data_IF_334689131454
#
_entry.id   IF_334689131454
#
_cell.length_a   1.000
_cell.length_b   1.000
_cell.length_c   1.000
_cell.angle_alpha   90.00
_cell.angle_beta   90.00
_cell.angle_gamma   90.00
#
_symmetry.space_group_name_H-M   'P 1'
#
loop_
_entity.id
_entity.type
_entity.pdbx_description
1 polymer ?
#
# COMPACT_ATOMS: atom_id res chain seq x y z
N UNK A 1 17.91 -47.47 -18.62
CA UNK A 1 17.25 -46.75 -19.55
C UNK A 1 18.23 -45.38 -18.38
N UNK A 2 18.16 -44.24 -20.14
CA UNK A 2 18.77 -43.05 -19.75
C UNK A 2 18.30 -42.35 -19.15
N UNK A 3 18.44 -42.06 -17.87
CA UNK A 3 18.46 -40.67 -16.91
C UNK A 3 18.64 -39.29 -17.90
N UNK A 4 17.52 -38.84 -17.88
CA UNK A 4 17.18 -37.17 -18.36
C UNK A 4 17.34 -36.23 -16.94
N UNK A 5 17.93 -35.47 -17.42
CA UNK A 5 17.56 -34.19 -16.54
C UNK A 5 16.54 -33.70 -17.82
N UNK A 6 15.74 -33.23 -16.82
CA UNK A 6 14.51 -32.15 -17.45
C UNK A 6 14.39 -31.19 -16.38
N UNK A 7 14.07 -29.82 -17.38
CA UNK A 7 13.31 -29.39 -16.53
C UNK A 7 12.44 -28.61 -17.43
N UNK A 8 10.96 -28.51 -16.86
CA UNK A 8 9.86 -27.87 -17.80
C UNK A 8 9.12 -26.82 -16.92
N UNK A 9 9.01 -25.46 -17.54
CA UNK A 9 8.53 -24.43 -17.13
C UNK A 9 7.16 -24.30 -17.75
N UNK A 10 5.98 -24.16 -17.39
CA UNK A 10 4.60 -23.71 -17.78
C UNK A 10 4.47 -22.56 -16.48
N UNK A 11 3.90 -21.28 -17.19
CA UNK A 11 3.18 -20.19 -16.97
C UNK A 11 2.10 -19.53 -17.34
N UNK A 12 0.75 -19.22 -16.41
CA UNK A 12 0.10 -18.24 -16.84
C UNK A 12 -0.26 -17.54 -15.74
N UNK A 13 -0.72 -16.32 -16.93
CA UNK A 13 -0.74 -14.80 -15.96
C UNK A 13 -1.34 -14.02 -16.90
N UNK A 14 -2.34 -13.41 -15.56
CA UNK A 14 -4.02 -12.68 -16.19
C UNK A 14 -3.60 -11.91 -15.18
N UNK A 15 -2.92 -10.13 -15.27
CA UNK A 15 -2.69 -9.22 -14.61
C UNK A 15 -3.59 -8.20 -14.76
N UNK A 16 -4.07 -7.33 -13.67
CA UNK A 16 -5.04 -6.22 -13.35
C UNK A 16 -5.64 -6.22 -14.81
N UNK A 17 -7.00 -7.08 -14.67
CA UNK A 17 -7.91 -7.33 -14.86
C UNK A 17 -9.17 -6.67 -14.63
N UNK A 18 -9.70 -5.56 -15.24
CA UNK A 18 -11.03 -4.66 -14.76
C UNK A 18 -11.54 -4.00 -15.56
N UNK A 19 -12.39 -3.19 -15.56
CA UNK A 19 -13.26 -2.95 -16.59
C UNK A 19 -13.31 -1.26 -16.44
N UNK A 20 -12.68 -0.45 -17.50
CA UNK A 20 -12.14 0.92 -17.28
C UNK A 20 -13.62 1.64 -17.82
N UNK A 21 -14.25 2.84 -17.40
CA UNK A 21 -15.16 3.77 -17.08
C UNK A 21 -14.82 4.23 -18.74
N UNK A 22 -16.31 4.44 -19.01
CA UNK A 22 -16.44 4.96 -20.26
C UNK A 22 -15.56 6.85 -20.12
N UNK A 23 -15.10 7.69 -21.24
CA UNK A 23 -14.89 9.41 -20.91
C UNK A 23 -16.26 9.99 -20.07
N UNK A 24 -17.23 9.24 -20.65
CA UNK A 24 -18.23 10.19 -19.96
C UNK A 24 -18.68 9.72 -18.63
N UNK A 25 -18.61 8.86 -18.31
CA UNK A 25 -18.31 8.52 -16.88
C UNK A 25 -17.33 8.97 -15.99
N UNK A 26 -16.06 9.34 -16.56
CA UNK A 26 -15.03 9.57 -15.69
C UNK A 26 -15.38 11.28 -15.11
N UNK A 27 -16.15 11.77 -15.97
CA UNK A 27 -16.68 13.60 -15.52
C UNK A 27 -17.42 13.17 -14.29
N UNK A 28 -18.01 12.03 -14.00
CA UNK A 28 -18.33 11.66 -12.45
C UNK A 28 -17.66 11.00 -11.27
N UNK A 29 -18.02 11.37 -10.06
CA UNK A 29 -17.64 10.59 -8.99
C UNK A 29 -17.99 9.18 -9.36
N UNK A 30 -16.81 8.47 -9.10
CA UNK A 30 -17.52 6.62 -8.98
C UNK A 30 -18.83 6.76 -8.05
N UNK A 31 -18.98 5.36 -8.43
CA UNK A 31 -20.04 5.25 -7.12
C UNK A 31 -19.10 3.64 -6.22
N UNK A 32 -19.78 3.48 -5.03
CA UNK A 32 -19.22 2.26 -4.33
C UNK A 32 -19.35 1.15 -4.94
N UNK A 33 -20.45 0.79 -6.27
CA UNK A 33 -20.58 -0.66 -6.45
C UNK A 33 -20.01 -0.10 -8.26
N UNK A 34 -19.72 0.30 -8.42
CA UNK A 34 -18.82 0.68 -10.05
C UNK A 34 -17.79 -0.70 -10.28
N UNK A 35 -17.39 -1.21 -11.20
CA UNK A 35 -17.33 -2.79 -11.58
C UNK A 35 -15.59 -1.84 -11.79
N UNK A 36 -15.60 -0.64 -11.99
CA UNK A 36 -14.35 -0.21 -12.39
C UNK A 36 -13.59 -0.40 -11.22
N UNK A 37 -14.36 -0.28 -9.69
CA UNK A 37 -13.25 -0.17 -8.39
C UNK A 37 -12.55 -1.38 -8.02
N UNK A 38 -13.02 -2.37 -9.20
CA UNK A 38 -12.27 -4.10 -9.06
C UNK A 38 -11.27 -4.14 -9.83
N UNK A 39 -10.15 -4.95 -9.25
CA UNK A 39 -9.25 -5.31 -10.01
C UNK A 39 -9.62 -7.20 -9.87
N UNK A 40 -8.40 -7.77 -10.86
CA UNK A 40 -8.53 -9.41 -10.54
C UNK A 40 -7.09 -9.05 -10.98
N UNK A 41 -6.29 -10.49 -10.48
CA UNK A 41 -5.18 -10.71 -10.96
C UNK A 41 -4.92 -12.46 -10.72
N UNK A 42 -4.71 -13.37 -11.75
CA UNK A 42 -4.55 -14.32 -11.40
C UNK A 42 -2.93 -15.12 -12.23
N UNK A 43 -2.63 -15.66 -11.02
CA UNK A 43 -1.32 -16.40 -12.12
C UNK A 43 -0.82 -18.21 -11.53
N UNK A 44 -0.85 -18.41 -12.31
CA UNK A 44 -0.03 -19.96 -12.36
C UNK A 44 1.02 -20.25 -12.93
N UNK A 45 2.13 -20.67 -12.16
CA UNK A 45 3.42 -21.41 -12.70
C UNK A 45 3.52 -22.76 -12.09
N UNK A 46 4.06 -23.97 -13.08
CA UNK A 46 4.76 -25.00 -12.81
C UNK A 46 6.04 -25.25 -12.76
N UNK A 47 6.45 -26.28 -12.24
CA UNK A 47 8.19 -26.26 -12.50
C UNK A 47 8.29 -27.92 -12.05
N UNK A 48 8.01 -28.65 -13.41
CA UNK A 48 8.51 -29.97 -13.28
C UNK A 48 10.14 -30.36 -13.38
N UNK A 49 10.74 -31.14 -12.58
CA UNK A 49 12.09 -31.24 -12.53
C UNK A 49 12.12 -32.65 -12.44
N UNK A 50 13.07 -33.22 -13.05
CA UNK A 50 13.84 -34.99 -12.86
C UNK A 50 15.36 -34.79 -13.13
N UNK A 51 16.04 -35.35 -12.79
CA UNK A 51 16.90 -35.47 -12.57
C UNK A 51 17.91 -37.26 -11.90
N UNK A 52 18.92 -37.50 -11.92
CA UNK A 52 19.59 -38.94 -11.40
C UNK A 52 19.36 -38.97 -10.20
N UNK A 53 18.90 -38.27 -9.32
CA UNK A 53 18.34 -38.61 -8.36
C UNK A 53 17.13 -38.38 -7.92
N UNK A 54 16.45 -37.50 -8.85
CA UNK A 54 14.82 -37.24 -8.75
C UNK A 54 13.98 -37.53 -9.24
N UNK A 55 13.47 -38.41 -9.05
CA UNK A 55 12.22 -39.07 -9.99
C UNK A 55 11.52 -38.19 -10.58
N UNK A 56 10.30 -37.30 -10.02
CA UNK A 56 9.80 -35.94 -9.72
C UNK A 56 10.36 -35.12 -9.08
N UNK A 57 10.44 -33.65 -9.71
CA UNK A 57 9.74 -32.60 -8.33
C UNK A 57 9.15 -31.61 -9.04
N UNK A 58 7.88 -31.92 -8.89
CA UNK A 58 6.67 -31.02 -9.42
C UNK A 58 5.93 -29.92 -8.18
N UNK A 59 6.33 -28.50 -8.41
CA UNK A 59 6.46 -27.55 -8.07
C UNK A 59 5.27 -26.82 -8.71
N UNK A 60 3.73 -26.43 -7.98
CA UNK A 60 2.48 -25.57 -8.64
C UNK A 60 2.67 -24.17 -7.82
N UNK A 61 2.92 -23.12 -8.14
CA UNK A 61 2.45 -22.44 -7.76
C UNK A 61 1.17 -21.03 -8.07
N UNK A 62 0.22 -21.22 -7.37
CA UNK A 62 -1.25 -20.61 -7.39
C UNK A 62 -1.35 -19.40 -6.53
N UNK A 63 -1.43 -18.16 -7.65
CA UNK A 63 -1.83 -16.94 -7.22
C UNK A 63 -3.29 -16.25 -7.50
N UNK A 64 -4.03 -15.66 -6.97
CA UNK A 64 -4.85 -15.33 -6.62
C UNK A 64 -5.30 -13.65 -6.07
N UNK A 65 -5.53 -12.29 -6.56
CA UNK A 65 -5.43 -11.49 -6.10
C UNK A 65 -7.08 -10.77 -6.43
N UNK A 66 -7.90 -10.18 -5.63
CA UNK A 66 -9.05 -9.07 -5.89
C UNK A 66 -8.66 -7.91 -5.19
N UNK A 67 -8.63 -7.08 -5.73
CA UNK A 67 -8.35 -6.04 -5.12
C UNK A 67 -10.05 -4.58 -5.63
N UNK A 68 -10.86 -3.88 -4.41
CA UNK A 68 -11.25 -3.00 -4.64
C UNK A 68 -10.69 -1.79 -4.41
N UNK A 69 -10.89 -0.62 -5.32
CA UNK A 69 -10.33 0.74 -4.68
C UNK A 69 -11.41 1.89 -5.01
N UNK A 70 -12.20 2.31 -4.25
CA UNK A 70 -13.32 3.29 -4.16
C UNK A 70 -11.84 4.42 -3.92
N UNK A 71 -12.41 5.88 -4.60
CA UNK A 71 -11.66 7.11 -4.60
C UNK A 71 -12.27 7.79 -5.03
N UNK A 72 -12.84 8.77 -4.54
CA UNK A 72 -13.97 9.95 -4.95
C UNK A 72 -13.67 11.33 -3.89
N UNK A 73 -14.58 12.31 -4.93
CA UNK A 73 -13.67 13.27 -3.85
C UNK A 73 -15.19 13.35 -2.86
N UNK A 74 -15.20 13.85 -1.81
CA UNK A 74 -16.01 13.38 -0.70
C UNK A 74 -16.95 14.91 -0.71
N UNK A 75 -18.13 14.43 -0.18
CA UNK A 75 -19.23 14.81 0.12
C UNK A 75 -18.98 16.06 1.04
N UNK A 76 -18.99 17.28 1.06
CA UNK A 76 -18.60 18.56 1.84
C UNK A 76 -19.54 19.28 2.30
N UNK A 77 -19.81 19.02 3.68
CA UNK A 77 -21.12 20.03 4.73
C UNK A 77 -20.28 21.21 4.78
N UNK A 78 -20.40 22.00 4.79
CA UNK A 78 -20.29 23.62 5.61
C UNK A 78 -20.92 24.12 5.87
N UNK A 79 -21.73 24.27 7.61
CA UNK A 79 -23.14 24.33 7.97
C UNK A 79 -22.77 25.90 8.28
N UNK A 80 -22.25 26.37 8.76
CA UNK A 80 -21.85 27.88 9.06
C UNK A 80 -21.43 29.03 7.71
N UNK A 81 -21.04 28.47 6.40
CA UNK A 81 -20.50 29.38 5.40
C UNK A 81 -21.00 30.52 5.16
N UNK A 82 -22.28 31.06 5.46
CA UNK A 82 -23.23 32.30 5.62
C UNK A 82 -22.61 33.23 6.51
N UNK A 83 -21.94 33.04 7.57
CA UNK A 83 -20.92 33.84 8.85
C UNK A 83 -20.02 34.53 8.03
N UNK A 84 -20.61 36.17 8.32
CA UNK A 84 -19.59 36.88 7.68
C UNK A 84 -18.39 37.68 8.15
N UNK A 85 -18.91 37.65 9.86
CA UNK A 85 -17.96 38.20 10.79
C UNK A 85 -16.52 37.57 10.57
N UNK A 86 -15.65 38.34 10.62
CA UNK A 86 -14.40 38.10 10.36
C UNK A 86 -13.87 36.97 11.66
N UNK A 87 -14.28 37.53 12.87
CA UNK A 87 -13.92 37.19 14.15
C UNK A 87 -14.52 35.82 14.75
N UNK A 88 -15.37 35.36 13.81
CA UNK A 88 -16.02 34.06 13.90
C UNK A 88 -15.60 32.73 12.70
N UNK A 89 -14.36 33.19 12.36
CA UNK A 89 -13.63 32.85 11.29
C UNK A 89 -13.53 31.38 11.59
N UNK A 90 -13.55 30.69 12.88
CA UNK A 90 -13.09 29.42 13.42
C UNK A 90 -14.60 29.31 13.12
N UNK A 91 -15.69 29.09 13.32
CA UNK A 91 -17.10 28.41 13.18
C UNK A 91 -17.47 29.01 11.73
N UNK A 92 -17.30 29.81 11.14
CA UNK A 92 -17.56 29.50 9.36
C UNK A 92 -16.69 28.52 9.02
N UNK A 93 -15.65 28.23 9.10
CA UNK A 93 -14.60 27.22 8.67
C UNK A 93 -14.92 25.95 8.86
N UNK A 94 -15.32 25.85 9.95
CA UNK A 94 -16.06 24.01 9.91
C UNK A 94 -16.65 24.00 8.89
N UNK A 95 -16.37 22.49 8.59
CA UNK A 95 -16.54 21.62 7.45
C UNK A 95 -16.42 20.34 8.09
N UNK A 96 -17.07 19.37 7.48
CA UNK A 96 -17.14 18.11 7.44
C UNK A 96 -17.46 17.40 6.05
N UNK A 97 -16.61 16.53 5.74
CA UNK A 97 -16.69 15.26 5.09
C UNK A 97 -17.35 14.40 4.99
N UNK A 98 -18.65 14.13 5.06
CA UNK A 98 -19.49 12.81 5.51
C UNK A 98 -18.95 11.09 4.39
N UNK A 99 -18.38 11.43 3.60
CA UNK A 99 -17.84 10.62 3.02
C UNK A 99 -16.06 10.30 2.77
N UNK A 100 -15.69 8.85 3.04
CA UNK A 100 -13.98 8.83 2.71
C UNK A 100 -13.51 9.13 1.30
N UNK A 101 -12.44 9.91 1.58
CA UNK A 101 -11.47 10.14 0.74
C UNK A 101 -11.29 9.10 -0.72
N UNK A 102 -10.85 7.98 0.50
CA UNK A 102 -10.59 6.67 -0.61
C UNK A 102 -11.05 5.73 0.45
N UNK A 103 -11.08 4.44 0.15
CA UNK A 103 -11.11 3.06 0.62
C UNK A 103 -10.69 1.80 -0.06
N UNK A 104 -9.72 1.60 -0.11
CA UNK A 104 -9.66 -0.32 -0.26
C UNK A 104 -9.07 -1.53 0.16
N UNK A 105 -9.48 -2.16 -0.29
CA UNK A 105 -9.72 -3.52 0.27
C UNK A 105 -8.91 -4.58 -0.65
N UNK A 106 -8.38 -5.48 -0.63
CA UNK A 106 -7.11 -6.04 -0.76
C UNK A 106 -7.03 -7.46 -0.68
N UNK A 107 -7.57 -8.72 -1.12
CA UNK A 107 -7.13 -10.19 -0.94
C UNK A 107 -6.26 -11.00 -1.82
N UNK A 108 -5.52 -11.07 -1.18
CA UNK A 108 -3.92 -11.98 -1.82
C UNK A 108 -4.08 -13.07 -1.29
N UNK A 109 -4.49 -14.41 -2.67
CA UNK A 109 -4.74 -15.83 -2.01
C UNK A 109 -3.01 -16.22 -3.07
N UNK A 110 -2.20 -16.66 -1.87
CA UNK A 110 -1.26 -18.02 -2.37
C UNK A 110 -1.60 -19.24 -1.87
N UNK A 111 -0.79 -20.37 -3.49
CA UNK A 111 -1.19 -21.95 -2.85
C UNK A 111 -0.03 -22.45 -3.60
N UNK A 112 1.36 -22.66 -2.94
CA UNK A 112 1.94 -23.52 -3.33
C UNK A 112 1.80 -25.21 -2.45
N UNK A 113 1.64 -26.07 -3.79
CA UNK A 113 1.86 -27.60 -3.75
C UNK A 113 3.07 -27.51 -4.39
N UNK A 114 4.11 -28.94 -3.70
CA UNK A 114 5.08 -29.42 -4.26
C UNK A 114 4.94 -30.57 -3.80
N UNK A 115 5.26 -31.71 -4.59
CA UNK A 115 5.38 -33.14 -5.06
C UNK A 115 6.58 -33.37 -5.29
N UNK A 116 7.36 -33.90 -4.33
CA UNK A 116 8.88 -34.94 -4.68
C UNK A 116 9.02 -36.20 -4.12
N UNK A 117 9.53 -36.59 -5.21
CA UNK A 117 9.95 -38.14 -5.36
C UNK A 117 11.27 -38.09 -5.55
N UNK A 118 12.14 -38.59 -4.40
CA UNK A 118 13.83 -39.11 -4.45
C UNK A 118 13.78 -40.68 -5.20
N UNK A 119 14.97 -41.26 -6.40
CA UNK A 119 15.07 -42.29 -6.75
C UNK A 119 15.57 -42.87 -5.54
N UNK A 120 15.67 -44.28 -5.87
CA UNK A 120 16.05 -45.25 -4.57
C UNK A 120 17.31 -45.62 -5.83
N UNK A 121 18.52 -44.83 -5.76
CA UNK A 121 19.55 -45.21 -6.48
C UNK A 121 20.34 -46.59 -6.35
N UNK A 122 20.20 -47.55 -4.95
CA UNK A 122 20.56 -48.40 -4.44
C UNK A 122 19.43 -49.39 -4.83
N UNK A 123 18.25 -49.29 -4.60
CA UNK A 123 17.27 -50.07 -5.42
C UNK A 123 16.21 -49.92 -6.12
N UNK A 124 16.64 -49.45 -7.35
CA UNK A 124 15.91 -49.31 -8.39
C UNK A 124 14.27 -49.65 -8.19
N UNK A 125 13.71 -50.96 -8.26
CA UNK A 125 12.78 -51.75 -7.69
C UNK A 125 12.09 -50.95 -6.73
N UNK A 126 12.33 -50.71 -5.46
CA UNK A 126 11.64 -49.91 -4.86
C UNK A 126 11.33 -48.06 -4.88
N UNK A 127 10.46 -48.34 -5.41
CA UNK A 127 9.54 -46.30 -5.47
C UNK A 127 10.06 -45.87 -3.59
N UNK A 128 10.70 -44.47 -4.11
CA UNK A 128 10.53 -43.98 -2.02
C UNK A 128 9.10 -42.99 -2.37
N UNK A 129 8.77 -43.31 -1.34
CA UNK A 129 7.39 -42.44 -1.11
C UNK A 129 7.28 -40.87 -1.48
N UNK A 130 5.96 -40.16 -2.30
CA UNK A 130 5.85 -39.21 -2.06
C UNK A 130 6.01 -38.40 -1.16
N UNK A 131 6.68 -37.35 -1.66
CA UNK A 131 6.42 -36.07 -0.14
C UNK A 131 5.70 -34.89 -0.66
N UNK A 132 4.74 -34.30 0.39
CA UNK A 132 3.98 -33.11 -0.55
C UNK A 132 4.30 -32.54 0.59
N UNK A 133 4.83 -31.06 0.15
CA UNK A 133 4.51 -29.83 0.72
C UNK A 133 3.57 -28.98 -0.04
N UNK A 134 2.38 -28.61 1.08
CA UNK A 134 1.38 -27.84 0.91
C UNK A 134 1.57 -26.59 1.35
N UNK A 135 1.32 -25.52 1.17
CA UNK A 135 1.42 -23.91 1.54
C UNK A 135 0.03 -23.22 1.06
N UNK A 136 -1.23 -22.92 1.85
CA UNK A 136 -2.25 -22.09 1.54
C UNK A 136 -2.19 -20.92 2.02
N UNK A 137 -2.02 -19.98 1.68
CA UNK A 137 -1.83 -18.60 2.80
C UNK A 137 -3.27 -17.80 1.95
N UNK A 138 -3.40 -16.58 2.67
CA UNK A 138 -4.24 -15.82 2.51
C UNK A 138 -4.08 -14.19 3.14
N UNK A 139 -3.68 -13.10 2.36
CA UNK A 139 -3.38 -11.61 3.08
C UNK A 139 -4.27 -10.99 2.87
N UNK A 140 -5.31 -10.28 3.64
CA UNK A 140 -6.36 -8.95 3.42
C UNK A 140 -5.66 -7.99 3.96
N UNK A 141 -5.55 -6.86 3.47
CA UNK A 141 -5.10 -5.78 3.32
C UNK A 141 -6.62 -4.94 3.12
N UNK A 142 -6.75 -3.75 4.08
CA UNK A 142 -7.66 -2.25 3.90
C UNK A 142 -7.06 -1.39 4.40
N UNK A 143 -7.24 -0.26 3.71
CA UNK A 143 -6.93 0.95 3.53
C UNK A 143 -7.95 1.86 3.34
N UNK A 144 -8.03 2.92 4.65
CA UNK A 144 -9.12 4.01 4.88
C UNK A 144 -8.39 5.34 4.91
N UNK A 145 -8.43 6.15 3.87
CA UNK A 145 -8.24 7.43 4.13
C UNK A 145 -9.91 8.41 4.32
N UNK A 146 -9.52 9.41 5.47
CA UNK A 146 -10.61 9.66 5.77
C UNK A 146 -10.56 11.52 6.21
N UNK A 147 -10.44 12.05 5.27
CA UNK A 147 -10.08 14.12 5.74
C UNK A 147 -11.75 14.47 6.42
N UNK A 148 -12.06 13.95 7.47
CA UNK A 148 -13.22 14.50 8.28
C UNK A 148 -13.52 15.68 8.05
N UNK A 149 -12.43 16.34 8.17
CA UNK A 149 -12.79 18.16 7.56
C UNK A 149 -11.11 18.71 6.94
N UNK A 150 -11.18 19.73 6.95
CA UNK A 150 -10.07 20.19 6.36
C UNK A 150 -8.50 20.18 7.56
N UNK A 151 -8.93 20.16 9.01
CA UNK A 151 -8.49 20.28 10.19
C UNK A 151 -7.88 18.63 10.73
N UNK A 152 -8.87 17.41 10.05
CA UNK A 152 -8.77 16.18 11.13
C UNK A 152 -8.67 15.45 9.91
N UNK A 153 -7.99 14.93 9.84
CA UNK A 153 -7.60 14.07 8.92
C UNK A 153 -7.62 12.34 9.51
N UNK A 154 -7.71 11.39 9.04
CA UNK A 154 -7.74 10.13 9.74
C UNK A 154 -7.51 8.95 8.67
N UNK A 155 -6.34 8.53 9.04
CA UNK A 155 -5.98 6.78 8.39
C UNK A 155 -6.03 6.01 9.43
N UNK A 156 -6.67 4.91 8.40
CA UNK A 156 -6.69 3.50 9.13
C UNK A 156 -6.07 2.70 8.07
N UNK A 157 -5.56 1.66 8.44
CA UNK A 157 -4.50 0.76 7.89
C UNK A 157 -4.64 -0.63 8.71
N UNK A 158 -4.97 -1.71 7.77
CA UNK A 158 -5.43 -2.97 8.62
C UNK A 158 -4.08 -4.02 7.52
N UNK A 159 -3.84 -5.14 7.77
CA UNK A 159 -3.77 -6.50 7.30
C UNK A 159 -3.77 -7.67 8.42
N UNK A 160 -4.18 -8.37 7.61
CA UNK A 160 -4.93 -9.96 7.71
C UNK A 160 -4.37 -10.70 7.80
N UNK A 161 -3.43 -11.84 8.26
CA UNK A 161 -2.91 -12.80 7.56
C UNK A 161 -3.25 -14.39 8.22
N UNK A 162 -4.01 -15.00 6.88
CA UNK A 162 -4.63 -15.99 7.62
C UNK A 162 -4.20 -17.52 6.67
N UNK A 163 -4.03 -18.89 6.99
CA UNK A 163 -3.80 -19.87 6.66
C UNK A 163 -4.49 -20.70 6.45
N UNK A 164 -4.76 -21.41 5.57
CA UNK A 164 -5.72 -22.80 5.19
C UNK A 164 -5.10 -23.82 5.61
N UNK A 165 -5.55 -24.73 6.77
CA UNK A 165 -4.41 -25.85 6.89
C UNK A 165 -5.15 -27.01 6.16
N UNK A 166 -4.29 -28.23 5.14
CA UNK A 166 -4.98 -28.48 4.20
C UNK A 166 -4.41 -30.17 5.00
N UNK A 167 -4.83 -31.12 4.63
CA UNK A 167 -4.95 -32.36 4.82
C UNK A 167 -3.71 -33.03 4.18
N UNK A 168 -2.79 -33.68 5.25
CA UNK A 168 -1.45 -34.74 4.43
C UNK A 168 -1.36 -35.46 3.66
N UNK A 169 -0.46 -35.73 2.67
CA UNK A 169 -0.70 -36.74 1.29
C UNK A 169 -1.15 -36.36 0.31
N UNK A 170 -1.39 -37.02 -0.36
CA UNK A 170 -1.98 -37.34 -1.72
C UNK A 170 -3.70 -36.91 -1.96
N UNK A 171 -3.84 -36.06 -2.60
CA UNK A 171 -4.55 -35.32 -2.74
C UNK A 171 -5.99 -36.06 -3.73
N UNK A 172 -7.27 -36.53 -3.24
CA UNK A 172 -8.25 -36.93 -4.18
C UNK A 172 -8.99 -35.60 -4.66
N UNK A 173 -8.68 -36.01 -6.13
CA UNK A 173 -9.52 -34.84 -6.90
C UNK A 173 -11.30 -34.51 -6.64
N UNK A 174 -11.65 -35.35 -5.93
CA UNK A 174 -13.49 -34.89 -5.82
C UNK A 174 -13.51 -34.12 -4.62
N UNK A 175 -12.60 -34.62 -3.42
CA UNK A 175 -12.89 -34.05 -2.16
C UNK A 175 -11.85 -33.03 -2.05
N UNK A 176 -10.75 -32.38 -2.94
CA UNK A 176 -10.52 -31.46 -2.79
C UNK A 176 -11.05 -30.03 -3.31
N UNK A 177 -11.68 -30.02 -4.36
CA UNK A 177 -12.32 -28.87 -4.92
C UNK A 177 -13.78 -28.50 -3.44
N UNK A 178 -14.37 -29.63 -2.45
CA UNK A 178 -14.85 -29.00 -1.74
C UNK A 178 -14.43 -28.71 -0.90
N UNK A 179 -13.60 -29.40 -0.25
CA UNK A 179 -12.52 -29.07 0.84
C UNK A 179 -11.49 -27.44 0.58
N UNK A 180 -11.29 -27.10 -0.62
CA UNK A 180 -10.80 -25.84 -0.61
C UNK A 180 -11.82 -24.36 -0.78
N UNK A 181 -12.68 -24.74 -1.38
CA UNK A 181 -14.36 -23.84 -1.60
C UNK A 181 -14.72 -23.59 0.25
N UNK A 182 -14.91 -24.73 0.97
CA UNK A 182 -15.36 -24.71 2.40
C UNK A 182 -14.50 -24.02 2.98
N UNK A 183 -12.84 -24.16 3.17
CA UNK A 183 -12.01 -23.46 3.60
C UNK A 183 -12.28 -21.73 3.35
N UNK A 184 -12.06 -21.57 1.74
CA UNK A 184 -12.29 -20.15 1.34
C UNK A 184 -13.56 -19.83 2.18
N UNK A 185 -14.35 -20.32 1.90
CA UNK A 185 -15.66 -19.52 2.62
C UNK A 185 -16.02 -19.59 4.06
N UNK A 186 -15.22 -20.39 4.98
CA UNK A 186 -14.40 -20.04 6.45
C UNK A 186 -13.86 -18.93 6.73
N UNK A 187 -12.92 -18.57 5.96
CA UNK A 187 -12.17 -17.49 5.71
C UNK A 187 -10.54 -18.28 5.80
N UNK A 188 -10.58 -18.98 6.75
CA UNK A 188 -8.95 -19.81 6.88
C UNK A 188 -8.89 -19.56 8.40
N UNK A 189 -7.49 -20.04 8.87
CA UNK A 189 -7.16 -19.87 10.35
C UNK A 189 -6.78 -18.20 10.39
N UNK A 190 -6.81 -17.22 11.09
CA UNK A 190 -6.08 -16.52 11.21
C UNK A 190 -4.65 -16.61 12.06
N UNK A 191 -3.54 -15.97 11.63
CA UNK A 191 -2.03 -16.55 11.52
C UNK A 191 -1.43 -14.41 12.70
N UNK A 192 -1.97 -13.86 11.61
CA UNK A 192 -1.62 -12.58 12.17
C UNK A 192 -2.88 -11.54 11.69
N UNK A 193 -2.78 -10.37 12.80
CA UNK A 193 -3.36 -9.29 12.51
C UNK A 193 -2.54 -8.19 12.61
N UNK A 194 -2.91 -6.86 12.24
CA UNK A 194 -1.68 -5.98 12.47
C UNK A 194 -2.55 -4.14 12.72
N UNK A 195 -3.01 -3.75 12.86
CA UNK A 195 -3.57 -2.17 12.25
C UNK A 195 -3.00 -1.10 13.28
N UNK A 196 -3.12 -0.36 12.40
CA UNK A 196 -2.69 1.17 12.92
C UNK A 196 -3.76 2.19 12.13
N UNK A 197 -4.06 3.27 13.45
CA UNK A 197 -5.37 3.93 13.18
C UNK A 197 -4.45 5.55 13.26
N UNK A 198 -4.53 6.19 12.93
CA UNK A 198 -3.70 7.81 12.62
C UNK A 198 -4.79 8.78 12.58
N UNK A 199 -4.60 9.56 13.28
CA UNK A 199 -5.87 10.74 13.74
C UNK A 199 -4.73 11.97 13.64
N UNK A 200 -4.51 12.50 12.91
CA UNK A 200 -3.71 13.95 12.33
C UNK A 200 -4.95 15.44 12.81
N UNK A 201 -5.05 16.51 13.83
CA UNK A 201 -5.63 17.28 13.72
C UNK A 201 -4.43 18.42 14.07
N UNK A 202 -4.70 19.01 12.81
CA UNK A 202 -4.69 20.95 12.80
C UNK A 202 -5.26 21.60 13.83
N UNK A 203 -4.80 22.16 14.89
CA UNK A 203 -5.41 23.04 14.83
C UNK A 203 -5.47 24.50 14.73
N UNK A 204 -6.85 24.93 14.59
CA UNK A 204 -6.77 26.06 13.86
C UNK A 204 -7.00 27.44 14.70
N UNK A 205 -5.69 27.10 15.72
CA UNK A 205 -5.33 28.44 16.43
C UNK A 205 -4.85 29.97 16.05
N UNK A 206 -4.41 29.34 14.75
CA UNK A 206 -4.38 30.48 14.00
C UNK A 206 -5.24 31.38 13.26
N UNK A 207 -6.22 30.98 13.55
CA UNK A 207 -7.94 31.57 13.14
C UNK A 207 -8.29 32.48 14.29
N UNK A 208 -7.71 32.45 15.14
CA UNK A 208 -7.74 33.37 16.87
C UNK A 208 -7.30 34.69 16.50
N UNK A 209 -7.94 35.80 16.60
CA UNK A 209 -7.31 37.13 16.19
C UNK A 209 -6.55 37.05 17.27
N UNK A 210 -5.39 37.66 16.93
CA UNK A 210 -3.71 37.61 17.65
C UNK A 210 -2.95 36.41 18.14
N UNK A 211 -3.56 35.31 17.69
CA UNK A 211 -2.70 33.87 18.02
C UNK A 211 -2.46 33.59 16.45
N UNK A 212 -2.28 34.17 15.30
CA UNK A 212 -2.30 33.79 13.76
C UNK A 212 -0.93 33.14 13.65
N UNK A 213 0.25 34.04 14.41
CA UNK A 213 1.45 33.36 14.07
C UNK A 213 2.09 31.83 14.70
N UNK A 214 0.82 31.17 15.30
CA UNK A 214 1.02 29.97 15.85
C UNK A 214 -0.35 29.34 14.81
N UNK A 215 1.02 28.06 14.67
CA UNK A 215 0.51 26.55 13.97
C UNK A 215 0.84 25.49 15.05
N UNK A 216 -0.57 25.02 15.14
CA UNK A 216 0.09 23.59 16.12
C UNK A 216 -0.55 22.36 15.27
N UNK A 217 -0.08 21.31 15.38
CA UNK A 217 -0.28 20.18 14.93
C UNK A 217 -0.37 18.94 16.28
N UNK A 218 -1.46 18.27 16.20
CA UNK A 218 -1.93 17.30 16.89
C UNK A 218 -1.83 16.19 16.20
N UNK A 219 -0.72 14.89 16.50
CA UNK A 219 -0.95 13.00 15.88
C UNK A 219 -1.04 12.38 16.64
N UNK A 220 -2.41 11.56 16.50
CA UNK A 220 -2.31 10.55 17.46
C UNK A 220 -1.94 8.95 16.67
N UNK A 221 -1.62 8.42 16.68
CA UNK A 221 -1.09 6.71 16.06
C UNK A 221 -1.50 5.86 17.72
N UNK A 222 -2.19 4.94 16.97
CA UNK A 222 -2.86 3.80 17.39
C UNK A 222 -2.35 2.67 16.80
N UNK A 223 -1.35 1.26 17.49
CA UNK A 223 -1.45 0.31 16.45
C UNK A 223 -1.55 -0.76 17.67
N UNK A 224 -2.32 -1.84 16.90
CA UNK A 224 -2.69 -3.24 17.63
C UNK A 224 -1.80 -4.40 16.42
N UNK A 225 -1.31 -5.12 17.15
CA UNK A 225 -0.30 -6.44 16.95
C UNK A 225 -1.31 -7.66 17.63
N UNK A 226 -1.83 -8.51 16.76
CA UNK A 226 -2.09 -9.66 17.67
C UNK A 226 -1.52 -10.82 16.34
N UNK A 227 -1.27 -12.15 17.38
CA UNK A 227 -0.56 -13.17 16.57
C UNK A 227 -0.77 -14.55 17.34
N UNK A 228 -1.42 -15.53 16.30
CA UNK A 228 -1.80 -16.70 17.14
C UNK A 228 -0.31 -17.61 17.67
N UNK A 229 -0.48 -18.09 18.27
CA UNK A 229 0.22 -19.49 18.63
C UNK A 229 1.01 -20.00 17.22
N UNK A 230 2.07 -20.92 17.45
CA UNK A 230 2.46 -21.80 16.52
C UNK A 230 1.52 -22.86 16.60
N UNK A 231 1.39 -23.48 15.24
CA UNK A 231 0.83 -24.93 15.06
C UNK A 231 1.44 -26.16 15.84
N UNK A 232 2.27 -26.03 16.54
CA UNK A 232 3.15 -26.96 16.63
C UNK A 232 2.80 -26.80 18.33
N UNK A 233 2.81 -25.56 18.72
CA UNK A 233 2.89 -25.34 20.18
C UNK A 233 1.52 -25.97 20.95
N UNK A 234 0.28 -25.67 19.84
CA UNK A 234 -0.93 -25.68 19.39
C UNK A 234 -1.22 -27.62 19.81
N UNK A 235 -0.50 -28.16 19.17
CA UNK A 235 -0.85 -29.66 18.82
C UNK A 235 0.32 -30.43 19.61
N UNK A 236 1.29 -29.66 20.31
CA UNK A 236 2.10 -30.58 21.54
C UNK A 236 1.50 -29.47 22.37
N UNK A 237 0.66 -30.19 23.54
CA UNK A 237 0.07 -29.80 24.74
C UNK A 237 1.53 -30.61 25.30
N UNK A 238 2.64 -29.68 25.49
CA UNK A 238 3.58 -30.08 26.77
C UNK A 238 2.97 -29.43 28.01
N UNK A 239 2.74 -30.51 29.10
CA UNK A 239 2.35 -29.93 30.24
C UNK A 239 1.20 -29.41 30.20
N UNK A 240 -0.12 -29.12 29.80
CA UNK A 240 -1.15 -28.65 30.24
C UNK A 240 -0.99 -26.78 29.62
N UNK A 241 -0.24 -26.68 29.04
CA UNK A 241 0.59 -24.90 29.05
C UNK A 241 -0.60 -24.71 27.75
N UNK A 242 -1.67 -23.87 27.45
CA UNK A 242 -1.52 -23.33 26.36
C UNK A 242 -1.01 -21.77 26.68
N UNK A 243 -0.51 -21.73 25.23
CA UNK A 243 0.45 -20.32 25.20
C UNK A 243 -0.30 -19.31 25.21
N UNK A 244 -1.29 -19.37 24.73
CA UNK A 244 -2.62 -18.89 23.55
C UNK A 244 -2.33 -17.69 22.56
N UNK A 245 -2.94 -16.27 23.31
CA UNK A 245 -2.61 -15.74 21.22
C UNK A 245 -1.06 -14.51 22.25
N UNK A 246 -0.69 -13.97 21.00
CA UNK A 246 0.44 -12.67 21.69
C UNK A 246 -0.16 -12.02 20.82
N UNK A 247 -0.73 -10.40 22.39
CA UNK A 247 -1.41 -9.13 21.77
C UNK A 247 -0.33 -8.23 22.39
N UNK A 248 -0.26 -7.78 21.13
CA UNK A 248 0.80 -6.05 21.51
C UNK A 248 -0.20 -4.59 21.06
N UNK A 249 -0.04 -3.72 22.03
CA UNK A 249 -1.12 -2.58 21.39
C UNK A 249 -0.24 -1.26 21.87
N UNK A 250 0.18 -0.20 21.13
CA UNK A 250 0.98 0.90 21.67
C UNK A 250 -0.12 2.03 20.91
N UNK A 251 0.25 3.25 21.81
CA UNK A 251 -0.43 4.52 21.46
C UNK A 251 0.63 5.36 21.79
N UNK A 252 0.64 6.51 20.92
CA UNK A 252 1.67 7.32 20.68
C UNK A 252 0.97 8.94 20.09
N UNK A 253 1.18 10.03 20.95
CA UNK A 253 1.10 11.38 20.96
C UNK A 253 2.12 12.42 20.25
N UNK A 254 2.15 13.02 19.25
CA UNK A 254 2.72 13.79 18.73
C UNK A 254 2.11 15.30 18.67
N UNK A 255 3.35 16.17 19.21
CA UNK A 255 2.25 17.52 19.49
C UNK A 255 3.39 18.58 18.75
N UNK A 256 3.12 19.26 17.72
CA UNK A 256 4.37 19.64 16.49
C UNK A 256 3.87 21.33 16.54
N UNK A 257 4.40 22.04 16.97
CA UNK A 257 4.36 23.77 17.33
C UNK A 257 5.21 24.41 16.26
N UNK A 258 4.61 25.52 15.55
CA UNK A 258 5.75 26.35 14.69
C UNK A 258 5.32 28.02 15.03
N UNK A 259 6.26 28.05 15.69
CA UNK A 259 5.77 29.83 15.50
C UNK A 259 6.89 30.93 14.75
N UNK A 260 5.74 31.63 13.89
CA UNK A 260 6.22 32.57 12.82
C UNK A 260 6.26 33.77 13.51
N UNK A 261 7.52 33.70 13.85
CA UNK A 261 7.99 35.22 14.64
C UNK A 261 8.07 36.32 13.82
N UNK A 262 7.65 36.52 12.57
CA UNK A 262 7.77 38.06 11.41
C UNK A 262 6.26 38.18 11.36
N UNK A 263 5.93 37.11 11.13
CA UNK A 263 3.83 37.47 11.70
C UNK A 263 3.57 38.06 12.84
N UNK A 264 4.44 37.61 13.79
CA UNK A 264 4.23 38.25 15.46
C UNK A 264 4.51 39.74 15.55
N UNK A 265 5.96 39.92 15.09
CA UNK A 265 6.47 41.59 14.92
C UNK A 265 5.59 42.10 14.13
N UNK A 266 5.26 41.80 13.09
CA UNK A 266 4.15 42.54 12.21
C UNK A 266 2.89 43.10 13.04
N UNK A 267 3.05 42.23 13.76
CA UNK A 267 1.60 43.08 14.60
C UNK A 267 1.45 44.11 15.60
N UNK A 268 2.66 44.29 16.16
CA UNK A 268 3.25 44.88 17.22
C UNK A 268 3.94 46.47 16.62
N UNK A 269 3.51 47.84 16.21
CA UNK A 269 4.14 48.73 15.63
C UNK A 269 5.41 49.10 16.17
N UNK A 270 5.79 48.53 17.53
CA UNK A 270 7.18 48.92 18.19
C UNK A 270 8.04 47.86 17.54
N UNK A 271 6.99 46.79 17.16
CA UNK A 271 8.46 45.40 17.14
C UNK A 271 8.77 45.19 15.21
N UNK A 272 7.52 46.03 14.88
CA UNK A 272 8.01 45.89 13.22
C UNK A 272 8.93 47.07 12.59
N UNK A 273 9.65 47.88 13.50
CA UNK A 273 10.91 48.72 13.62
C UNK A 273 11.80 48.04 13.34
N UNK A 274 12.26 46.56 13.87
CA UNK A 274 12.98 45.61 13.95
C UNK A 274 12.95 45.06 12.56
N UNK A 275 12.17 44.23 12.33
CA UNK A 275 11.97 43.88 10.74
C UNK A 275 12.58 44.19 9.60
N UNK A 276 12.06 45.53 9.34
CA UNK A 276 12.51 46.35 8.44
C UNK A 276 13.74 47.07 8.34
N UNK A 277 14.46 46.49 9.32
CA UNK A 277 15.66 47.14 9.47
C UNK A 277 16.17 45.75 9.17
N UNK A 278 16.36 44.74 9.15
CA UNK A 278 16.97 43.59 8.56
C UNK A 278 17.09 43.44 7.09
N UNK A 279 16.04 44.17 6.63
CA UNK A 279 16.22 43.75 5.26
C UNK A 279 16.87 44.87 4.64
N UNK A 280 16.89 46.04 5.32
CA UNK A 280 17.79 46.93 4.94
C UNK A 280 19.42 46.64 5.06
N UNK A 281 19.67 45.60 5.65
CA UNK A 281 21.29 45.10 5.83
C UNK A 281 21.53 44.11 4.86
N UNK A 282 20.85 43.64 4.31
CA UNK A 282 21.12 42.75 3.58
C UNK A 282 21.10 43.38 1.82
N UNK A 283 20.58 44.72 1.93
CA UNK A 283 20.79 45.48 0.54
C UNK A 283 21.76 46.36 0.39
N UNK A 284 22.58 46.47 1.34
CA UNK A 284 23.99 47.33 1.34
C UNK A 284 24.98 46.42 1.66
N UNK A 285 25.09 44.92 1.59
CA UNK A 285 26.17 44.18 1.19
C UNK A 285 26.11 43.50 -0.21
N UNK A 286 25.26 43.89 -1.02
CA UNK A 286 25.29 43.63 -2.17
C UNK A 286 26.01 43.83 -3.57
N UNK A 287 26.93 44.70 -2.61
CA UNK A 287 27.72 45.61 -3.54
C UNK A 287 29.10 45.18 -3.98
N UNK A 288 29.46 44.35 -3.39
CA UNK A 288 31.36 43.99 -3.74
C UNK A 288 31.20 42.27 -4.76
N UNK A 289 31.56 42.48 -5.58
CA UNK A 289 31.48 41.22 -6.11
C UNK A 289 32.45 40.02 -5.66
N UNK A 290 31.70 39.12 -5.20
CA UNK A 290 32.78 37.85 -5.05
C UNK A 290 33.23 37.12 -6.32
N UNK A 291 34.26 36.42 -7.07
CA UNK A 291 34.35 35.59 -7.94
C UNK A 291 33.34 34.19 -7.56
N UNK A 292 32.82 34.23 -8.98
CA UNK A 292 31.86 33.32 -9.03
C UNK A 292 32.56 31.39 -9.01
N UNK A 293 32.35 31.19 -8.33
CA UNK A 293 32.79 29.67 -8.22
C UNK A 293 32.42 28.38 -9.31
N UNK A 294 33.17 27.62 -9.45
CA UNK A 294 33.39 26.82 -11.17
C UNK A 294 32.08 26.01 -11.07
N UNK A 295 30.75 26.16 -11.77
CA UNK A 295 29.35 25.22 -11.69
C UNK A 295 30.37 23.77 -12.02
N UNK A 296 30.04 23.12 -11.70
CA UNK A 296 30.47 21.52 -12.40
C UNK A 296 29.88 21.60 -13.57
N UNK A 297 30.52 21.08 -14.99
CA UNK A 297 30.31 20.63 -15.72
C UNK A 297 29.36 19.65 -16.20
N UNK A 298 28.16 19.33 -16.17
CA UNK A 298 27.52 18.06 -16.82
C UNK A 298 27.82 17.93 -18.46
N UNK A 299 28.79 17.08 -18.88
CA UNK A 299 29.03 16.57 -20.20
C UNK A 299 27.99 16.05 -20.85
N UNK A 300 26.98 16.85 -21.39
CA UNK A 300 26.09 16.03 -22.34
C UNK A 300 26.59 15.79 -23.75
N UNK A 301 26.43 14.25 -24.32
CA UNK A 301 26.57 14.49 -25.36
C UNK A 301 26.15 14.79 -26.65
N UNK A 302 26.81 15.79 -27.84
CA UNK A 302 26.48 16.44 -28.81
C UNK A 302 26.04 15.31 -29.87
N UNK A 303 25.14 15.14 -29.85
CA UNK A 303 24.59 14.48 -31.44
C UNK A 303 24.32 15.41 -32.04
N UNK A 304 25.38 14.91 -33.29
CA UNK A 304 25.42 15.52 -34.88
C UNK A 304 24.25 15.44 -35.52
N UNK A 305 23.73 16.73 -35.78
CA UNK A 305 22.32 16.69 -37.20
C UNK A 305 23.51 16.82 -38.32
N UNK A 306 23.48 15.90 -39.11
CA UNK A 306 23.45 16.00 -40.41
C UNK A 306 22.58 16.68 -41.29
N UNK A 307 22.66 17.51 -41.81
CA UNK A 307 21.41 17.77 -42.90
C UNK A 307 21.19 17.06 -43.81
N UNK A 308 19.96 16.84 -43.83
CA UNK A 308 19.60 16.21 -45.39
C UNK A 308 18.83 17.35 -45.60
N UNK A 309 19.36 17.78 -47.26
CA UNK A 309 18.72 18.72 -48.16
C UNK A 309 17.39 17.93 -48.91
N UNK A 310 16.24 18.41 -48.58
CA UNK A 310 15.08 18.59 -49.24
C UNK A 310 15.33 18.85 -50.56
N UNK A 311 15.26 17.70 -51.69
CA UNK A 311 15.25 17.89 -53.55
C UNK A 311 13.75 18.04 -53.62
N UNK A 312 13.66 19.49 -54.13
CA UNK A 312 12.06 19.06 -54.88
C UNK A 312 12.13 18.48 -55.97
N UNK A 313 11.11 17.48 -56.27
CA UNK A 313 10.24 16.65 -57.13
C UNK A 313 9.36 17.28 -57.93
N UNK A 314 9.06 17.42 -59.11
CA UNK A 314 8.05 18.50 -60.16
C UNK A 314 6.92 17.46 -60.22
N UNK A 315 5.59 18.13 -60.63
CA UNK A 315 4.09 17.40 -60.71
C UNK A 315 4.88 16.77 -62.32
N UNK A 316 4.00 16.04 -62.52
CA UNK A 316 4.12 15.19 -63.93
C UNK A 316 2.01 14.58 -63.89
N UNK A 317 1.53 14.67 -64.52
CA UNK A 317 0.29 14.98 -65.04
C UNK A 317 -0.44 13.41 -65.04
#
# INVERSE_FOLDING_TARGET
TLVQDLTQRRSVALTNVRVDRSLAAMKKNPTPLDLSNWNATYSFNEVLRRDANIQFDNRQDYRGALAYVYQAKPFNLRPFKKITNKNLALIRDINLNLTPSRFSARTDVQRTLQLLQMRNVDNPQFKLPVTYNKNFTMERTYDLVWDLSQAIKFDYNARMRLRFDERPGPMQVDTVQLFLLDNLRSGGRPTNYHHTANIGWQLPINKIPYLEFIQLQARYTAEYDWQTNSLLASIKKIDSLDYGFMLQNSGKWALTGNLNFNTFYNKFPFLKKYTTSTNRGNAALGGRGMPASPKPTEEQPKETKKGLNKKKEPKRD
#
